data_IF_777199110246
#
_entry.id   IF_777199110246
#
_cell.length_a   1.000
_cell.length_b   1.000
_cell.length_c   1.000
_cell.angle_alpha   90.00
_cell.angle_beta   90.00
_cell.angle_gamma   90.00
#
_symmetry.space_group_name_H-M   'P 1'
#
loop_
_entity.id
_entity.type
_entity.pdbx_description
1 polymer ?
#
# COMPACT_ATOMS: atom_id res chain seq x y z
N UNK A 1 -23.04 32.01 37.05
CA UNK A 1 -22.98 33.11 35.65
C UNK A 1 -21.63 32.43 35.13
N UNK A 2 -21.46 31.14 34.87
CA UNK A 2 -19.79 30.51 33.67
C UNK A 2 -21.15 29.01 32.94
N UNK A 3 -22.02 29.60 32.09
CA UNK A 3 -22.20 28.18 31.12
C UNK A 3 -22.38 29.12 29.88
N UNK A 4 -21.93 29.93 29.76
CA UNK A 4 -21.97 30.69 28.17
C UNK A 4 -20.96 30.42 27.19
N UNK A 5 -19.64 30.44 27.92
CA UNK A 5 -18.45 30.38 27.27
C UNK A 5 -17.91 29.34 26.18
N UNK A 6 -18.32 28.05 26.85
CA UNK A 6 -17.83 26.58 25.55
C UNK A 6 -18.44 26.49 24.81
N UNK A 7 -20.00 26.17 24.71
CA UNK A 7 -20.52 26.62 23.22
C UNK A 7 -20.24 26.94 21.93
N UNK A 8 -19.27 28.33 21.97
CA UNK A 8 -19.28 28.68 21.05
C UNK A 8 -18.04 28.15 20.08
N UNK A 9 -16.58 27.44 20.81
CA UNK A 9 -15.73 26.88 19.87
C UNK A 9 -16.01 25.34 19.89
N UNK A 10 -16.85 24.42 20.10
CA UNK A 10 -17.35 23.44 19.77
C UNK A 10 -18.05 23.53 18.23
N UNK A 11 -19.10 24.79 18.54
CA UNK A 11 -19.99 24.97 16.91
C UNK A 11 -18.39 25.28 16.28
N UNK A 12 -18.00 25.92 16.42
CA UNK A 12 -16.60 26.37 15.27
C UNK A 12 -15.46 25.79 14.43
N UNK A 13 -15.72 24.63 15.41
CA UNK A 13 -14.53 23.65 14.81
C UNK A 13 -15.43 22.30 13.82
N UNK A 14 -16.81 21.96 14.08
CA UNK A 14 -17.12 21.31 13.29
C UNK A 14 -17.92 22.13 12.01
N UNK A 15 -18.15 23.31 12.14
CA UNK A 15 -18.26 24.26 10.98
C UNK A 15 -17.11 24.28 10.09
N UNK A 16 -15.71 24.69 10.64
CA UNK A 16 -14.55 24.68 9.56
C UNK A 16 -14.47 23.10 9.35
N UNK A 17 -14.46 21.88 10.21
CA UNK A 17 -14.15 20.76 9.55
C UNK A 17 -14.73 20.19 8.32
N UNK A 18 -16.11 20.47 8.62
CA UNK A 18 -17.21 20.30 7.06
C UNK A 18 -17.20 21.03 5.97
N UNK A 19 -16.71 22.43 6.38
CA UNK A 19 -16.42 23.27 5.34
C UNK A 19 -15.28 22.71 4.65
N UNK A 20 -14.29 22.57 5.22
CA UNK A 20 -12.66 21.81 4.90
C UNK A 20 -13.02 20.76 3.79
N UNK A 21 -13.85 19.46 4.39
CA UNK A 21 -14.63 18.73 3.76
C UNK A 21 -14.79 18.62 3.01
N UNK A 22 -15.99 19.39 2.85
CA UNK A 22 -16.92 19.85 1.28
C UNK A 22 -15.75 20.74 0.46
N UNK A 23 -14.60 21.33 0.78
CA UNK A 23 -13.34 22.33 -0.58
C UNK A 23 -12.90 21.12 -0.77
N UNK A 24 -12.44 20.05 0.34
CA UNK A 24 -11.70 18.83 -0.35
C UNK A 24 -12.36 18.00 -1.13
N UNK A 25 -13.70 17.59 -1.31
CA UNK A 25 -14.48 16.63 -1.93
C UNK A 25 -14.55 17.63 -3.05
N UNK A 26 -14.27 18.88 -3.20
CA UNK A 26 -15.38 19.20 -4.86
C UNK A 26 -14.03 19.92 -5.25
N UNK A 27 -12.65 19.54 -4.58
CA UNK A 27 -11.46 19.97 -5.71
C UNK A 27 -11.03 18.63 -6.26
N UNK A 28 -11.23 17.47 -6.17
CA UNK A 28 -11.35 16.37 -6.74
C UNK A 28 -11.65 15.99 -7.88
N UNK A 29 -11.19 15.95 -9.37
CA UNK A 29 -11.59 15.67 -10.71
C UNK A 29 -12.50 14.85 -10.88
N UNK A 30 -13.31 14.70 -10.76
CA UNK A 30 -14.46 13.99 -11.21
C UNK A 30 -13.85 12.75 -12.52
N UNK A 31 -14.05 11.58 -12.47
CA UNK A 31 -13.64 10.64 -13.54
C UNK A 31 -14.62 11.68 -15.20
N UNK A 32 -14.03 12.14 -16.08
CA UNK A 32 -14.39 12.33 -17.28
C UNK A 32 -15.58 11.67 -17.62
N UNK A 33 -16.82 11.56 -18.36
CA UNK A 33 -17.80 10.73 -18.49
C UNK A 33 -17.20 9.81 -20.03
N UNK A 34 -16.08 10.37 -20.69
CA UNK A 34 -15.52 9.39 -21.40
C UNK A 34 -14.68 8.75 -21.04
N UNK A 35 -14.04 8.97 -20.33
CA UNK A 35 -13.40 7.91 -19.31
C UNK A 35 -13.82 7.21 -18.57
N UNK A 36 -15.05 7.44 -18.14
CA UNK A 36 -15.95 6.44 -17.87
C UNK A 36 -15.85 5.52 -18.04
N UNK A 37 -16.70 5.95 -19.94
CA UNK A 37 -17.28 4.98 -20.76
C UNK A 37 -15.94 4.16 -21.39
N UNK A 38 -14.48 4.46 -21.34
CA UNK A 38 -13.73 4.00 -21.45
C UNK A 38 -13.16 2.68 -20.24
N UNK A 39 -13.43 2.89 -19.54
CA UNK A 39 -13.21 2.50 -18.09
C UNK A 39 -14.25 1.05 -18.08
N UNK A 40 -15.51 1.52 -17.98
CA UNK A 40 -16.25 0.16 -18.36
C UNK A 40 -16.04 -0.64 -19.48
N UNK A 41 -15.87 -0.08 -20.90
CA UNK A 41 -15.16 -0.66 -22.26
C UNK A 41 -14.12 -1.63 -22.18
N UNK A 42 -13.02 -1.37 -21.52
CA UNK A 42 -12.12 -2.06 -21.06
C UNK A 42 -12.26 -2.85 -19.89
N UNK A 43 -13.18 -2.66 -19.09
CA UNK A 43 -13.47 -4.03 -18.17
C UNK A 43 -14.05 -5.21 -19.13
N UNK A 44 -15.09 -4.97 -19.74
CA UNK A 44 -15.64 -5.61 -20.17
C UNK A 44 -15.14 -6.48 -21.62
N UNK A 45 -14.07 -5.44 -22.24
CA UNK A 45 -13.05 -6.44 -23.23
C UNK A 45 -12.61 -7.76 -22.20
N UNK A 46 -12.49 -7.30 -20.85
CA UNK A 46 -11.10 -8.54 -19.88
C UNK A 46 -12.25 -9.03 -19.43
N UNK A 47 -13.60 -9.59 -19.91
CA UNK A 47 -14.83 -10.48 -19.40
C UNK A 47 -15.66 -9.87 -18.13
N UNK A 48 -15.59 -8.44 -18.19
CA UNK A 48 -16.63 -8.25 -17.14
C UNK A 48 -15.68 -7.81 -15.97
N UNK A 49 -16.34 -7.94 -15.10
CA UNK A 49 -16.18 -7.30 -13.18
C UNK A 49 -15.87 -8.45 -12.60
N UNK A 50 -15.50 -9.85 -12.95
CA UNK A 50 -14.84 -11.13 -12.87
C UNK A 50 -13.76 -11.03 -11.99
N UNK A 51 -13.52 -11.33 -11.40
CA UNK A 51 -12.18 -10.98 -10.24
C UNK A 51 -11.17 -12.57 -10.62
N UNK A 52 -11.43 -13.29 -11.16
CA UNK A 52 -11.32 -14.77 -11.82
C UNK A 52 -10.11 -14.33 -13.27
N UNK A 53 -10.64 -13.55 -14.20
CA UNK A 53 -9.49 -13.22 -15.19
C UNK A 53 -8.59 -12.18 -14.84
N UNK A 54 -7.33 -12.38 -14.42
CA UNK A 54 -6.48 -11.31 -14.83
C UNK A 54 -6.32 -10.72 -15.95
N UNK A 55 -6.55 -9.60 -16.22
CA UNK A 55 -6.26 -9.27 -17.85
C UNK A 55 -5.70 -7.93 -17.54
N UNK A 56 -5.12 -7.23 -18.53
CA UNK A 56 -3.96 -6.39 -18.45
C UNK A 56 -4.84 -5.29 -19.55
N UNK A 57 -4.66 -4.08 -19.11
CA UNK A 57 -5.37 -2.82 -19.79
C UNK A 57 -4.56 -2.07 -20.62
N UNK A 58 -4.36 -1.31 -21.84
CA UNK A 58 -3.35 -0.17 -22.50
C UNK A 58 -3.69 0.77 -21.58
N UNK A 59 -2.53 1.83 -21.32
CA UNK A 59 -2.85 3.41 -21.42
C UNK A 59 -2.28 3.90 -22.01
N UNK A 60 -1.83 5.00 -22.58
CA UNK A 60 -0.95 5.89 -22.98
C UNK A 60 0.15 5.56 -22.97
N UNK A 61 1.34 5.72 -23.96
CA UNK A 61 2.79 5.55 -24.11
C UNK A 61 3.35 4.30 -23.74
N UNK A 62 2.34 3.06 -23.97
CA UNK A 62 2.75 1.59 -24.14
C UNK A 62 2.83 1.33 -22.64
N UNK A 63 2.23 2.22 -21.33
CA UNK A 63 1.94 1.92 -19.97
C UNK A 63 0.45 0.85 -20.24
N UNK A 64 0.63 -0.11 -19.11
CA UNK A 64 -0.18 -1.19 -19.00
C UNK A 64 -0.38 -0.80 -17.37
N UNK A 65 -1.85 -1.41 -17.29
CA UNK A 65 -2.88 -1.70 -15.73
C UNK A 65 -3.47 -2.67 -15.74
N UNK A 66 -3.75 -3.09 -14.73
CA UNK A 66 -4.33 -4.65 -14.09
C UNK A 66 -6.13 -3.32 -14.22
N UNK A 67 -6.84 -4.43 -15.00
CA UNK A 67 -8.38 -4.70 -15.24
C UNK A 67 -8.96 -4.19 -13.49
N UNK A 68 -8.43 -4.86 -12.67
CA UNK A 68 -8.55 -4.90 -11.20
C UNK A 68 -8.82 -3.71 -10.39
N UNK A 69 -7.75 -3.02 -11.30
CA UNK A 69 -7.64 -1.66 -11.05
C UNK A 69 -8.99 -0.49 -10.92
N UNK A 70 -9.31 -0.97 -12.19
CA UNK A 70 -10.19 -0.60 -12.79
C UNK A 70 -11.59 -0.57 -12.52
N UNK A 71 -11.73 -1.66 -12.29
CA UNK A 71 -12.83 -2.52 -11.16
C UNK A 71 -13.31 -1.76 -10.17
N UNK A 72 -12.12 -1.80 -9.01
CA UNK A 72 -12.07 -1.28 -8.21
C UNK A 72 -12.45 0.49 -8.34
N UNK A 73 -12.51 1.06 -9.10
CA UNK A 73 -13.13 2.81 -9.26
C UNK A 73 -14.33 2.66 -9.72
N UNK A 74 -15.60 1.49 -9.78
CA UNK A 74 -16.82 1.22 -10.37
C UNK A 74 -17.31 0.41 -9.54
N UNK A 75 -16.83 -0.37 -8.54
CA UNK A 75 -18.00 -0.99 -7.62
C UNK A 75 -17.71 -0.47 -6.35
N UNK A 76 -19.09 -1.00 -5.87
CA UNK A 76 -19.10 -0.90 -4.58
C UNK A 76 -18.38 -1.80 -3.52
N UNK A 77 -17.92 -1.31 -2.94
CA UNK A 77 -16.88 -1.61 -1.94
C UNK A 77 -17.23 -2.83 -0.57
N UNK A 78 -16.33 -3.74 -0.27
CA UNK A 78 -17.52 -4.51 0.94
C UNK A 78 -16.79 -4.17 2.37
N UNK A 79 -17.54 -4.11 3.11
CA UNK A 79 -17.84 -3.70 4.42
C UNK A 79 -16.74 -4.95 5.09
N UNK A 80 -15.42 -4.16 5.07
CA UNK A 80 -14.37 -5.23 5.92
C UNK A 80 -13.43 -4.47 6.97
N UNK A 81 -14.03 -3.52 7.36
CA UNK A 81 -13.40 -2.52 8.59
C UNK A 81 -13.37 -3.57 9.82
N UNK A 82 -14.23 -4.53 10.15
CA UNK A 82 -14.15 -5.33 11.13
C UNK A 82 -13.39 -6.05 11.54
N UNK A 83 -12.82 -6.57 10.14
CA UNK A 83 -11.65 -7.46 10.12
C UNK A 83 -10.51 -7.24 11.09
N UNK A 84 -10.41 -5.69 9.92
CA UNK A 84 -8.78 -5.19 10.53
C UNK A 84 -8.74 -4.81 12.03
N UNK A 85 -10.11 -4.70 12.62
CA UNK A 85 -10.11 -4.46 14.18
C UNK A 85 -10.02 -5.66 14.91
N UNK A 86 -10.56 -6.22 14.69
CA UNK A 86 -10.36 -7.94 15.45
C UNK A 86 -9.32 -7.87 15.14
N UNK A 87 -8.27 -8.04 14.13
CA UNK A 87 -7.13 -8.38 14.09
C UNK A 87 -6.68 -7.58 14.92
N UNK A 88 -6.91 -6.18 14.97
CA UNK A 88 -5.57 -5.44 15.72
C UNK A 88 -5.60 -5.72 17.23
N UNK A 89 -7.18 -5.74 17.76
CA UNK A 89 -7.44 -6.33 19.02
C UNK A 89 -6.52 -7.88 19.52
N UNK A 90 -6.60 -8.29 18.40
CA UNK A 90 -5.54 -9.96 18.87
C UNK A 90 -4.67 -9.78 18.71
N UNK A 91 -3.72 -9.01 18.75
CA UNK A 91 -2.22 -8.43 18.05
C UNK A 91 -2.07 -7.47 19.80
N UNK A 92 -3.24 -6.68 19.97
CA UNK A 92 -2.86 -6.10 21.05
C UNK A 92 -2.58 -6.68 22.37
N UNK A 93 -4.10 -7.81 22.32
CA UNK A 93 -4.04 -8.84 23.31
C UNK A 93 -2.53 -9.52 23.90
N UNK A 94 -1.64 -9.61 22.81
CA UNK A 94 -0.76 -9.77 23.00
C UNK A 94 0.98 -8.96 22.91
N UNK A 95 0.13 -7.72 23.50
CA UNK A 95 1.48 -6.69 23.27
C UNK A 95 2.05 -6.45 21.87
N UNK A 96 1.59 -6.29 21.14
CA UNK A 96 2.01 -6.56 19.58
C UNK A 96 1.14 -5.57 18.98
N UNK A 97 1.95 -4.48 18.30
CA UNK A 97 1.29 -3.59 16.95
C UNK A 97 0.86 -3.48 16.07
N UNK A 98 0.08 -3.13 14.99
CA UNK A 98 -0.56 -3.43 13.94
C UNK A 98 -0.07 -1.72 13.16
N UNK A 99 0.33 -2.05 12.31
CA UNK A 99 0.52 -0.75 11.22
C UNK A 99 0.03 -1.07 9.94
N UNK A 100 -1.24 -0.96 9.67
CA UNK A 100 -1.72 -1.57 8.18
C UNK A 100 -1.59 -0.51 7.41
N UNK A 101 -1.34 -0.49 6.13
CA UNK A 101 0.04 -0.07 5.00
C UNK A 101 -1.16 -0.48 3.50
N UNK A 102 -2.13 -0.04 3.40
CA UNK A 102 -2.37 0.07 1.83
C UNK A 102 -1.02 0.80 1.06
N UNK A 103 -0.84 0.10 0.32
CA UNK A 103 0.08 0.39 -1.18
C UNK A 103 -1.01 1.25 -2.22
N UNK A 104 -0.99 2.46 -2.51
CA UNK A 104 -1.57 3.03 -3.57
C UNK A 104 -1.83 2.09 -4.49
N UNK A 105 -2.98 2.31 -5.56
CA UNK A 105 -2.77 1.31 -6.96
C UNK A 105 -2.16 2.18 -7.72
N UNK A 106 -1.30 1.43 -8.71
CA UNK A 106 -0.70 1.91 -10.08
C UNK A 106 -1.55 2.99 -10.42
N UNK A 107 -2.89 3.11 -10.78
CA UNK A 107 -4.00 3.46 -11.45
C UNK A 107 -4.22 4.93 -10.74
N UNK A 108 -4.29 5.37 -9.71
CA UNK A 108 -4.74 5.86 -8.76
C UNK A 108 -3.27 7.27 -8.46
N UNK A 109 -2.12 6.55 -8.94
CA UNK A 109 -1.14 7.30 -8.95
C UNK A 109 -0.63 7.99 -10.17
N UNK A 110 -0.97 6.78 -11.20
CA UNK A 110 -0.05 7.23 -12.68
C UNK A 110 -1.65 7.18 -13.53
N UNK A 111 -2.35 7.87 -12.96
CA UNK A 111 -3.67 8.06 -13.94
C UNK A 111 -3.18 8.38 -15.46
N UNK A 112 -3.00 9.70 -15.63
CA UNK A 112 -2.54 10.19 -16.55
C UNK A 112 -2.03 9.17 -17.77
N UNK A 113 -0.90 8.10 -17.26
CA UNK A 113 -0.90 7.28 -18.22
C UNK A 113 -2.10 6.49 -18.77
N UNK A 114 -2.93 6.37 -18.07
CA UNK A 114 -4.19 5.58 -18.81
C UNK A 114 -5.18 7.11 -19.14
N UNK A 115 -5.46 7.47 -19.14
CA UNK A 115 -5.59 8.84 -20.06
C UNK A 115 -5.72 10.27 -19.43
N UNK A 116 -5.06 11.12 -20.38
CA UNK A 116 -4.55 12.51 -20.21
C UNK A 116 -5.39 13.36 -19.46
N UNK A 117 -6.47 13.17 -19.71
CA UNK A 117 -7.42 14.05 -18.59
C UNK A 117 -7.50 13.61 -17.29
N UNK A 118 -6.63 12.23 -16.83
CA UNK A 118 -6.97 12.09 -15.45
C UNK A 118 -5.52 12.74 -14.59
N UNK A 119 -5.12 13.47 -15.03
CA UNK A 119 -3.87 14.10 -14.55
C UNK A 119 -3.97 14.57 -12.88
N UNK A 120 -3.35 14.59 -12.59
CA UNK A 120 -2.91 14.54 -10.69
C UNK A 120 -3.60 13.11 -9.85
N UNK A 121 -3.76 12.15 -10.82
CA UNK A 121 -4.57 11.02 -9.96
C UNK A 121 -5.48 11.05 -9.72
N UNK A 122 -6.19 9.86 -9.19
CA UNK A 122 -7.47 9.07 -8.99
C UNK A 122 -7.45 8.48 -7.82
N UNK A 123 -7.96 8.64 -6.84
CA UNK A 123 -8.61 8.46 -5.57
C UNK A 123 -9.87 7.87 -5.28
N UNK A 124 -10.18 6.25 -5.43
CA UNK A 124 -11.61 5.69 -4.53
C UNK A 124 -12.60 6.92 -3.37
N UNK A 125 -13.31 7.15 -3.37
CA UNK A 125 -14.20 8.16 -2.38
C UNK A 125 -13.81 6.79 -1.59
N UNK A 126 -14.43 5.56 -1.54
CA UNK A 126 -14.27 4.66 -0.39
C UNK A 126 -13.24 4.41 0.00
N UNK A 127 -12.03 4.45 -0.47
CA UNK A 127 -10.72 4.35 0.12
C UNK A 127 -10.32 5.47 0.99
N UNK A 128 -11.05 6.84 1.28
CA UNK A 128 -10.42 7.67 2.17
C UNK A 128 -11.12 7.69 3.06
N UNK A 129 -13.03 7.38 3.14
CA UNK A 129 -13.88 6.79 4.14
C UNK A 129 -13.77 5.26 4.77
N UNK A 130 -12.46 4.33 4.37
CA UNK A 130 -12.36 3.20 4.91
C UNK A 130 -10.71 4.02 5.52
N UNK A 131 -9.61 4.77 5.48
CA UNK A 131 -8.65 4.93 6.31
C UNK A 131 -9.43 5.72 7.17
N UNK A 132 -10.33 6.85 6.98
CA UNK A 132 -10.61 7.36 8.59
C UNK A 132 -11.26 6.86 9.33
N UNK A 133 -12.78 5.63 9.02
CA UNK A 133 -13.35 4.57 9.69
C UNK A 133 -12.28 3.92 10.46
N UNK A 134 -10.93 3.07 9.82
CA UNK A 134 -10.12 2.54 10.11
C UNK A 134 -9.63 3.06 11.72
N UNK A 135 -9.01 4.75 11.12
CA UNK A 135 -7.90 5.60 12.28
C UNK A 135 -9.12 5.79 13.41
N UNK A 136 -10.66 6.06 13.07
CA UNK A 136 -11.38 6.53 14.09
C UNK A 136 -11.80 5.34 15.00
N UNK A 137 -11.50 4.26 14.81
CA UNK A 137 -11.56 2.29 15.43
C UNK A 137 -9.75 2.30 16.54
N UNK A 138 -9.32 3.32 16.20
CA UNK A 138 -7.88 3.30 16.56
C UNK A 138 -6.26 2.19 16.46
N UNK A 139 -6.55 1.93 15.03
CA UNK A 139 -5.74 1.23 13.84
C UNK A 139 -5.27 2.23 13.04
N UNK A 140 -3.66 1.84 13.31
CA UNK A 140 -3.10 2.65 12.76
C UNK A 140 -2.84 2.39 11.29
N UNK A 141 -2.79 3.46 10.38
CA UNK A 141 -2.69 3.27 9.58
C UNK A 141 -1.78 3.92 8.63
N UNK A 142 -1.05 3.57 7.36
CA UNK A 142 -0.11 4.72 7.19
C UNK A 142 -0.93 4.54 5.49
N UNK A 143 -1.11 6.11 5.01
CA UNK A 143 -1.52 6.02 3.69
C UNK A 143 -0.61 6.99 3.52
N UNK A 144 -0.32 6.68 1.99
CA UNK A 144 0.98 6.79 0.68
C UNK A 144 0.08 7.61 -0.13
N UNK A 145 -1.28 7.55 -0.16
CA UNK A 145 -1.61 8.07 -1.74
C UNK A 145 -1.22 9.97 -2.06
N UNK A 146 -1.18 10.67 -0.74
CA UNK A 146 -1.13 12.20 -0.94
C UNK A 146 0.68 11.81 -1.19
N UNK A 147 1.17 11.62 -0.65
CA UNK A 147 2.91 11.19 -0.62
C UNK A 147 3.38 10.97 -1.84
N UNK A 148 2.96 10.04 -2.42
CA UNK A 148 2.78 9.51 -3.95
C UNK A 148 2.51 10.44 -5.07
N UNK A 149 1.52 10.98 -4.93
CA UNK A 149 0.93 11.60 -6.03
C UNK A 149 2.17 12.78 -5.70
N UNK A 150 2.89 13.35 -4.62
CA UNK A 150 3.79 14.28 -5.39
C UNK A 150 4.92 14.24 -5.23
N UNK A 151 5.83 12.86 -4.94
CA UNK A 151 6.95 12.48 -5.29
C UNK A 151 6.65 11.89 -6.76
N UNK A 152 5.49 11.83 -7.47
CA UNK A 152 5.52 11.31 -8.65
C UNK A 152 5.47 12.38 -9.72
N UNK A 153 5.68 13.68 -9.18
CA UNK A 153 6.16 14.60 -10.43
C UNK A 153 7.33 14.74 -10.47
N UNK A 154 8.29 14.56 -9.65
CA UNK A 154 9.73 14.31 -9.70
C UNK A 154 10.50 12.48 -10.04
N UNK A 155 9.67 11.89 -9.67
CA UNK A 155 10.28 10.52 -10.08
C UNK A 155 9.19 9.74 -9.90
N UNK A 156 8.89 8.92 -10.75
CA UNK A 156 7.90 7.46 -11.33
C UNK A 156 7.96 6.74 -9.95
N UNK A 157 6.57 6.42 -9.04
CA UNK A 157 6.53 5.72 -8.74
C UNK A 157 6.20 3.90 -9.10
N UNK A 158 5.73 4.24 -10.14
CA UNK A 158 5.55 2.76 -10.71
C UNK A 158 6.35 2.61 -12.10
N UNK A 159 6.23 1.64 -12.85
CA UNK A 159 6.82 1.28 -14.12
C UNK A 159 6.11 1.42 -15.03
N UNK A 160 6.53 1.34 -15.94
CA UNK A 160 4.88 0.66 -17.43
C UNK A 160 4.63 -0.59 -16.98
N UNK A 161 5.38 -1.29 -17.04
CA UNK A 161 5.28 -2.79 -17.53
C UNK A 161 5.16 -3.54 -16.41
N UNK A 162 5.07 -2.92 -15.17
CA UNK A 162 4.93 -3.68 -13.70
C UNK A 162 3.97 -2.83 -12.92
N UNK A 163 3.33 -4.25 -12.33
CA UNK A 163 2.18 -3.82 -11.21
C UNK A 163 2.80 -3.08 -9.85
N UNK A 164 3.73 -3.51 -9.98
CA UNK A 164 4.49 -2.78 -8.30
C UNK A 164 5.59 -1.95 -8.73
N UNK A 165 4.80 -1.47 -7.11
CA UNK A 165 5.78 -0.16 -7.14
C UNK A 165 7.41 0.15 -7.31
N UNK A 166 8.07 1.35 -7.58
CA UNK A 166 9.21 1.19 -7.81
C UNK A 166 10.47 1.00 -6.67
N UNK A 167 12.03 1.14 -6.89
CA UNK A 167 12.35 1.17 -5.63
C UNK A 167 12.50 2.53 -5.48
N UNK A 168 12.32 3.62 -6.26
CA UNK A 168 11.94 5.08 -5.00
C UNK A 168 10.49 4.96 -4.45
N UNK A 169 9.38 4.22 -4.89
CA UNK A 169 7.64 4.07 -4.42
C UNK A 169 8.45 3.08 -2.89
N UNK A 170 8.95 2.21 -3.25
CA UNK A 170 9.33 1.48 -1.88
C UNK A 170 10.40 1.83 -0.77
N UNK A 171 11.24 2.88 -1.02
CA UNK A 171 12.09 3.81 -0.42
C UNK A 171 10.72 4.62 0.23
N UNK A 172 10.15 5.83 -0.50
CA UNK A 172 9.03 6.70 0.07
C UNK A 172 8.18 6.04 1.45
N UNK A 173 7.59 4.72 0.60
CA UNK A 173 6.89 3.91 1.65
C UNK A 173 7.21 3.64 2.80
N UNK A 174 8.83 3.01 2.60
CA UNK A 174 9.03 2.30 4.02
C UNK A 174 9.60 3.70 4.53
N UNK A 175 10.26 4.89 4.56
CA UNK A 175 10.11 6.01 5.35
C UNK A 175 9.56 6.63 5.76
N UNK A 176 8.22 6.33 5.63
CA UNK A 176 6.65 7.01 6.64
C UNK A 176 6.18 5.49 7.09
N UNK A 177 6.35 4.51 6.50
CA UNK A 177 6.11 3.53 8.32
C UNK A 177 7.28 3.56 8.80
N UNK A 178 8.53 3.51 8.51
CA UNK A 178 9.77 4.08 9.64
C UNK A 178 9.27 5.05 10.73
N UNK A 179 8.92 6.32 10.11
CA UNK A 179 8.22 7.32 10.53
C UNK A 179 7.38 6.83 11.80
N UNK A 180 5.84 6.11 11.54
CA UNK A 180 5.39 5.97 11.94
C UNK A 180 5.90 4.99 13.32
N UNK A 181 7.09 3.65 12.91
CA UNK A 181 7.48 2.77 13.81
C UNK A 181 8.35 3.70 14.85
N UNK A 182 8.89 5.27 14.92
CA UNK A 182 9.69 5.59 15.63
C UNK A 182 9.13 6.63 15.94
N UNK A 183 7.87 7.18 15.77
CA UNK A 183 6.66 7.80 17.04
C UNK A 183 6.17 6.73 18.16
N UNK A 184 5.92 5.47 17.83
CA UNK A 184 5.75 4.43 18.73
C UNK A 184 6.64 4.27 19.66
N UNK A 185 7.91 4.93 19.45
CA UNK A 185 8.79 4.81 20.56
C UNK A 185 8.79 3.66 21.27
N UNK A 186 8.94 2.78 20.41
CA UNK A 186 9.11 0.85 20.90
C UNK A 186 11.15 0.31 21.32
N UNK A 187 11.25 0.45 22.58
CA UNK A 187 12.48 -0.47 23.07
C UNK A 187 13.02 -1.63 22.00
N UNK A 188 13.24 -0.92 21.49
CA UNK A 188 13.85 -2.42 20.25
C UNK A 188 15.59 -1.85 19.89
N UNK A 189 16.18 -2.77 19.73
CA UNK A 189 17.73 -3.23 19.58
C UNK A 189 17.62 -2.30 17.64
N UNK A 190 18.55 -1.09 17.74
CA UNK A 190 18.78 -0.81 16.10
C UNK A 190 20.41 -1.03 15.86
N UNK A 191 20.45 -1.41 14.43
CA UNK A 191 21.64 -1.74 13.73
C UNK A 191 21.73 -0.64 12.42
N UNK A 192 22.66 -0.27 11.96
CA UNK A 192 22.94 0.43 11.16
C UNK A 192 23.05 -0.37 9.56
N UNK A 193 22.26 0.16 8.64
CA UNK A 193 22.13 0.05 7.42
C UNK A 193 22.23 0.54 6.13
N UNK A 194 22.95 0.51 5.18
CA UNK A 194 23.37 1.61 4.12
C UNK A 194 22.60 1.11 2.81
N UNK A 195 22.60 1.99 1.96
CA UNK A 195 21.51 1.53 0.44
C UNK A 195 22.80 1.51 -0.57
N UNK A 196 22.96 0.63 -1.21
CA UNK A 196 23.92 0.61 -2.60
C UNK A 196 23.03 0.45 -3.93
N UNK A 197 23.52 1.31 -4.77
CA UNK A 197 22.96 1.24 -5.60
C UNK A 197 23.49 0.19 -6.78
N UNK A 198 22.44 -0.77 -7.55
CA UNK A 198 22.56 -1.77 -8.14
C UNK A 198 21.51 -1.93 -9.66
N UNK A 199 22.07 -2.61 -10.82
CA UNK A 199 20.66 -2.97 -11.70
C UNK A 199 20.47 -4.04 -11.76
N UNK A 200 19.38 -4.70 -11.88
CA UNK A 200 18.43 -5.78 -11.96
C UNK A 200 17.46 -5.75 -13.30
N UNK A 201 17.47 -7.15 -13.70
CA UNK A 201 16.55 -7.29 -14.67
C UNK A 201 15.14 -6.59 -14.28
N UNK A 202 14.64 -5.83 -14.97
CA UNK A 202 13.02 -5.99 -15.19
C UNK A 202 11.90 -7.08 -15.02
N UNK A 203 11.00 -7.11 -14.49
CA UNK A 203 10.58 -8.25 -14.41
C UNK A 203 8.94 -8.46 -15.46
N UNK A 204 8.20 -6.82 -15.79
CA UNK A 204 7.84 -6.62 -16.26
C UNK A 204 6.20 -7.46 -16.19
N UNK A 205 6.02 -7.60 -14.92
CA UNK A 205 4.47 -8.85 -15.14
C UNK A 205 3.53 -8.36 -15.95
N UNK A 206 2.94 -7.13 -15.83
CA UNK A 206 1.69 -6.85 -16.68
C UNK A 206 2.41 -7.07 -18.30
N UNK A 207 3.34 -7.06 -18.69
CA UNK A 207 3.75 -7.11 -19.81
C UNK A 207 3.49 -8.47 -20.23
N UNK A 208 4.14 -9.22 -19.16
CA UNK A 208 3.93 -10.72 -19.45
C UNK A 208 2.39 -11.48 -19.48
N UNK A 209 1.94 -10.42 -18.96
CA UNK A 209 -0.16 -10.95 -18.73
C UNK A 209 -0.61 -10.48 -20.24
N UNK A 210 -0.38 -9.21 -20.45
CA UNK A 210 -1.14 -8.85 -21.74
C UNK A 210 -0.38 -9.50 -23.08
N UNK A 211 1.31 -9.47 -22.89
CA UNK A 211 1.62 -10.01 -24.80
C UNK A 211 2.10 -11.84 -24.36
N UNK A 212 2.16 -12.46 -23.34
CA UNK A 212 2.55 -13.59 -22.78
C UNK A 212 4.44 -13.67 -23.86
N UNK A 213 4.94 -12.75 -23.31
CA UNK A 213 6.54 -12.56 -23.11
C UNK A 213 7.19 -11.38 -22.37
N UNK A 214 8.27 -11.63 -21.87
CA UNK A 214 8.98 -10.47 -21.04
C UNK A 214 9.27 -9.46 -21.68
N UNK A 215 9.79 -8.29 -21.10
CA UNK A 215 10.32 -7.04 -21.90
C UNK A 215 11.76 -7.49 -21.59
N UNK A 216 12.58 -7.25 -22.41
CA UNK A 216 14.30 -6.92 -22.19
C UNK A 216 14.47 -5.65 -21.80
N UNK A 217 14.60 -4.98 -20.50
CA UNK A 217 14.54 -3.93 -19.58
C UNK A 217 16.02 -4.32 -18.29
N UNK A 218 16.33 -3.05 -18.09
CA UNK A 218 17.13 -3.41 -16.76
C UNK A 218 16.69 -2.15 -15.93
N UNK A 219 16.18 -1.82 -14.40
CA UNK A 219 15.94 -1.23 -13.96
C UNK A 219 17.38 -1.16 -12.13
N UNK A 220 16.87 0.44 -11.95
CA UNK A 220 17.81 0.55 -11.27
C UNK A 220 16.90 0.78 -9.44
N UNK A 221 17.98 -0.31 -8.95
CA UNK A 221 17.28 -0.22 -7.78
C UNK A 221 18.47 -0.56 -6.61
N UNK A 222 17.79 0.02 -5.14
CA UNK A 222 18.75 0.47 -4.09
C UNK A 222 18.89 -0.60 -3.34
N UNK A 223 19.90 -1.57 -3.40
CA UNK A 223 19.77 -2.62 -2.28
C UNK A 223 20.19 -2.22 -0.93
N UNK A 224 19.78 -2.58 0.27
CA UNK A 224 19.75 -2.62 1.57
C UNK A 224 21.63 -3.55 1.64
N UNK A 225 22.31 -3.21 2.41
CA UNK A 225 23.91 -3.44 2.54
C UNK A 225 24.46 -3.11 4.47
N UNK A 226 24.90 -4.46 4.84
CA UNK A 226 25.94 -3.74 6.39
C UNK A 226 27.16 -3.10 5.89
N UNK A 227 27.72 -2.56 6.35
CA UNK A 227 28.89 -2.11 6.40
C UNK A 227 29.81 -2.60 5.98
N UNK A 228 29.89 -3.55 5.49
CA UNK A 228 30.75 -4.83 4.88
C UNK A 228 30.34 -4.84 3.68
N UNK A 229 28.97 -4.49 3.45
CA UNK A 229 28.76 -4.48 1.80
C UNK A 229 27.81 -5.82 1.63
N UNK A 230 27.55 -6.32 2.52
CA UNK A 230 26.92 -7.55 2.59
C UNK A 230 25.54 -8.02 2.84
N UNK A 231 24.83 -8.31 1.75
CA UNK A 231 23.31 -7.95 1.29
C UNK A 231 22.55 -8.20 2.90
N UNK A 232 21.30 -7.24 3.70
CA UNK A 232 20.42 -7.29 4.27
C UNK A 232 19.92 -9.44 4.16
N UNK A 233 19.35 -9.73 5.11
CA UNK A 233 18.90 -11.11 5.56
C UNK A 233 17.80 -10.90 6.07
N UNK A 234 16.39 -11.25 6.07
CA UNK A 234 15.58 -11.24 7.22
C UNK A 234 15.72 -12.20 8.52
N UNK A 235 15.29 -12.05 9.40
CA UNK A 235 15.36 -13.24 10.42
C UNK A 235 14.27 -13.02 10.75
N UNK A 236 13.91 -14.90 11.14
CA UNK A 236 12.45 -14.99 11.77
C UNK A 236 12.32 -14.41 12.96
N UNK A 237 13.60 -14.49 13.68
CA UNK A 237 14.00 -13.61 15.08
C UNK A 237 13.81 -12.29 15.08
N UNK A 238 13.15 -11.66 14.01
CA UNK A 238 13.55 -10.02 13.65
C UNK A 238 11.84 -9.75 14.72
N UNK A 239 12.10 -8.39 15.63
CA UNK A 239 11.09 -8.01 16.16
C UNK A 239 10.02 -7.66 15.56
N UNK A 240 10.12 -6.85 14.20
CA UNK A 240 8.96 -6.74 13.44
C UNK A 240 9.15 -7.56 12.74
N UNK A 241 7.74 -8.16 12.41
CA UNK A 241 7.13 -8.71 10.97
C UNK A 241 6.25 -8.52 9.85
N UNK A 242 6.76 -8.07 8.93
CA UNK A 242 6.03 -7.26 7.84
C UNK A 242 5.17 -8.84 7.09
N UNK A 243 3.95 -8.11 6.87
CA UNK A 243 3.08 -9.50 6.22
C UNK A 243 2.19 -8.22 4.77
N UNK A 244 2.04 -9.50 3.82
CA UNK A 244 1.38 -9.12 2.76
C UNK A 244 1.48 -9.89 1.67
N UNK A 245 0.93 -9.03 0.39
CA UNK A 245 0.60 -9.50 -0.83
C UNK A 245 2.46 -9.47 -1.56
N UNK A 246 2.54 -9.62 -2.71
CA UNK A 246 3.74 -9.37 -3.55
C UNK A 246 4.14 -8.08 -3.51
N UNK A 247 3.12 -7.30 -3.01
CA UNK A 247 4.01 -5.74 -2.87
C UNK A 247 5.55 -5.48 -1.63
N UNK A 248 4.69 -6.75 -0.41
CA UNK A 248 5.74 -7.21 0.83
C UNK A 248 6.75 -7.26 0.21
N UNK A 249 6.71 -8.43 -0.57
CA UNK A 249 8.30 -9.27 -1.15
C UNK A 249 8.57 -8.51 -2.25
N UNK A 250 8.32 -8.15 -3.46
CA UNK A 250 8.80 -7.67 -4.61
C UNK A 250 10.44 -6.77 -4.24
N UNK A 251 11.45 -7.46 -4.81
CA UNK A 251 12.89 -7.08 -5.02
C UNK A 251 13.39 -7.53 -3.37
N UNK A 252 12.83 -8.79 -3.13
CA UNK A 252 13.78 -9.47 -2.14
C UNK A 252 14.44 -10.09 -2.75
N UNK A 253 14.61 -10.36 -3.95
CA UNK A 253 16.15 -10.98 -4.40
C UNK A 253 17.41 -10.42 -4.48
N UNK A 254 17.03 -8.69 -4.35
CA UNK A 254 18.06 -7.80 -4.90
C UNK A 254 18.19 -6.96 -3.07
N UNK A 255 17.32 -7.55 -2.06
CA UNK A 255 17.16 -6.97 -0.63
C UNK A 255 16.90 -5.32 -0.70
N UNK A 256 15.70 -5.31 -1.74
CA UNK A 256 14.82 -4.03 -1.89
C UNK A 256 13.84 -3.95 -1.51
N UNK A 257 13.10 -4.87 -1.47
CA UNK A 257 11.81 -5.09 -0.74
C UNK A 257 11.49 -4.34 0.47
N UNK A 258 10.25 -3.64 0.78
CA UNK A 258 9.78 -3.59 2.23
C UNK A 258 10.34 -3.42 3.40
N UNK A 259 10.10 -4.50 3.30
CA UNK A 259 11.24 -4.85 4.88
C UNK A 259 12.34 -4.84 4.80
N UNK A 260 13.71 -4.88 3.88
CA UNK A 260 14.68 -4.26 3.76
C UNK A 260 15.11 -3.00 3.66
N UNK A 261 13.91 -2.22 3.37
CA UNK A 261 14.03 -0.56 3.34
C UNK A 261 13.68 -0.54 4.83
N UNK A 262 12.44 -0.51 5.72
CA UNK A 262 11.91 -0.36 6.73
C UNK A 262 13.24 -0.81 8.16
N UNK A 263 13.93 -1.43 7.60
CA UNK A 263 15.45 -2.15 8.06
C UNK A 263 15.75 -0.91 7.76
N UNK A 264 16.43 -0.56 7.14
CA UNK A 264 17.27 0.36 6.69
C UNK A 264 16.92 1.73 7.39
N UNK A 265 15.68 2.10 7.12
CA UNK A 265 15.18 3.54 7.97
C UNK A 265 15.05 3.69 9.12
N UNK A 266 14.96 2.15 9.97
CA UNK A 266 14.66 2.22 11.01
C UNK A 266 16.12 2.19 12.00
N UNK A 267 16.58 1.31 11.51
CA UNK A 267 18.34 0.14 11.80
C UNK A 267 17.07 -0.93 13.01
N UNK A 268 15.96 -1.19 12.89
CA UNK A 268 15.43 -2.60 13.07
C UNK A 268 15.36 -3.47 12.27
N UNK A 269 15.49 -4.45 12.81
CA UNK A 269 15.32 -6.10 11.88
C UNK A 269 13.76 -6.05 11.87
N UNK A 270 13.39 -6.77 10.31
CA UNK A 270 12.45 -7.08 10.15
C UNK A 270 12.64 -8.57 9.53
N UNK A 271 11.46 -8.98 9.53
CA UNK A 271 11.39 -10.34 8.47
C UNK A 271 9.49 -10.75 7.94
N UNK A 272 10.05 -10.50 6.27
CA UNK A 272 9.22 -10.53 5.35
C UNK A 272 8.26 -11.54 5.07
N UNK A 273 7.07 -11.78 5.15
CA UNK A 273 6.39 -13.27 4.95
C UNK A 273 5.09 -12.93 4.22
N UNK A 274 4.97 -13.04 2.52
CA UNK A 274 3.90 -12.83 1.85
C UNK A 274 3.15 -13.85 1.21
N UNK A 275 1.99 -13.51 0.80
CA UNK A 275 1.52 -14.52 -0.21
C UNK A 275 1.04 -13.84 -1.51
N UNK A 276 1.80 -14.03 -2.64
CA UNK A 276 1.46 -13.65 -3.85
C UNK A 276 0.14 -13.27 -4.27
N UNK A 277 -0.26 -12.84 -4.58
CA UNK A 277 -1.81 -12.43 -4.73
C UNK A 277 -3.02 -12.39 -3.49
N UNK A 278 -2.64 -12.36 -2.56
CA UNK A 278 -3.66 -12.64 -1.46
C UNK A 278 -3.09 -11.88 -0.26
N UNK A 279 -2.84 -10.05 -0.51
CA UNK A 279 -2.91 -9.19 0.53
C UNK A 279 -4.18 -9.27 1.41
N UNK A 280 -5.56 -9.70 1.39
CA UNK A 280 -6.53 -9.45 1.89
C UNK A 280 -6.09 -10.59 2.99
N UNK A 281 -5.56 -12.19 2.38
CA UNK A 281 -5.29 -13.43 3.71
C UNK A 281 -3.68 -12.86 4.32
N UNK A 282 -3.51 -12.01 4.46
CA UNK A 282 -1.97 -11.70 4.91
C UNK A 282 -2.08 -12.29 6.58
N UNK A 283 -3.25 -11.58 7.07
CA UNK A 283 -3.09 -12.50 8.89
C UNK A 283 -3.34 -14.18 8.74
N UNK A 284 -3.31 -14.68 7.77
CA UNK A 284 -3.75 -15.53 7.64
C UNK A 284 -2.62 -16.60 7.67
N UNK A 285 -1.46 -15.92 7.16
CA UNK A 285 0.12 -16.14 7.54
C UNK A 285 0.25 -17.01 9.20
N UNK A 286 -0.33 -16.44 9.71
CA UNK A 286 -0.27 -16.98 11.34
C UNK A 286 -1.58 -18.30 11.80
N UNK A 287 -1.93 -18.58 11.11
CA UNK A 287 -2.86 -19.85 11.16
C UNK A 287 -2.46 -21.17 11.35
N UNK A 288 -3.05 -21.66 12.90
CA UNK A 288 -2.27 -22.82 13.26
C UNK A 288 -0.51 -22.18 13.39
N UNK A 289 -0.14 -21.36 13.40
CA UNK A 289 1.43 -20.83 13.46
C UNK A 289 1.41 -19.77 14.44
N UNK A 290 0.95 -19.43 15.88
CA UNK A 290 1.33 -18.61 16.45
C UNK A 290 2.77 -18.05 17.00
N UNK A 291 3.50 -19.25 16.94
CA UNK A 291 4.44 -19.22 17.09
C UNK A 291 5.85 -18.07 16.55
N UNK A 292 4.98 -17.84 15.48
CA UNK A 292 5.39 -16.44 14.61
C UNK A 292 5.40 -15.74 15.07
N UNK A 293 4.48 -15.32 16.03
CA UNK A 293 3.95 -14.02 16.85
C UNK A 293 5.07 -13.91 18.13
N UNK A 294 5.80 -15.06 18.35
CA UNK A 294 6.49 -14.97 19.77
C UNK A 294 7.99 -14.08 19.62
N UNK A 295 7.67 -13.14 20.33
CA UNK A 295 8.55 -12.16 20.62
C UNK A 295 8.54 -10.64 19.71
N UNK A 296 7.67 -10.92 18.94
CA UNK A 296 7.29 -9.74 18.17
C UNK A 296 6.90 -8.36 18.52
N UNK A 297 6.94 -7.44 18.38
CA UNK A 297 6.43 -6.20 18.81
C UNK A 297 5.43 -5.48 18.10
N UNK A 298 5.70 -5.96 16.72
CA UNK A 298 5.07 -5.33 16.20
C UNK A 298 4.43 -6.02 14.62
N UNK A 299 3.54 -5.87 13.76
CA UNK A 299 2.76 -6.71 12.64
C UNK A 299 2.67 -5.46 11.85
N UNK A 300 3.90 -5.48 10.71
CA UNK A 300 3.12 -4.61 9.61
C UNK A 300 2.53 -4.97 8.15
N UNK A 301 1.30 -5.01 8.35
CA UNK A 301 0.51 -5.31 6.83
C UNK A 301 0.74 -4.58 5.84
N UNK A 302 1.15 -5.16 4.86
CA UNK A 302 1.31 -4.69 3.18
C UNK A 302 0.97 -4.89 2.40
N UNK A 303 -0.06 -4.36 1.43
CA UNK A 303 -0.61 -4.82 0.16
C UNK A 303 -1.29 -3.49 -0.37
N UNK A 304 -1.96 -4.15 -1.76
CA UNK A 304 -2.34 -3.58 -2.40
C UNK A 304 -3.71 -3.08 -2.32
N UNK A 305 -4.04 -1.33 -2.51
CA UNK A 305 -5.12 -1.07 -2.24
C UNK A 305 -6.15 -0.68 -2.70
N UNK A 306 -6.28 -2.17 -4.03
CA UNK A 306 -7.22 -2.47 -5.49
C UNK A 306 -7.84 -3.58 -4.28
N UNK A 307 -6.82 -4.45 -3.33
CA UNK A 307 -7.73 -5.36 -2.40
C UNK A 307 -8.80 -4.98 -1.69
N UNK A 308 -8.88 -4.26 -1.36
CA UNK A 308 -10.25 -3.16 -0.26
C UNK A 308 -11.32 -3.54 -0.77
N UNK A 309 -12.10 -3.95 -2.20
CA UNK A 309 -12.94 -4.31 -2.42
C UNK A 309 -13.36 -5.41 -2.14
N UNK A 310 -12.45 -6.21 -1.95
CA UNK A 310 -12.41 -8.04 -1.88
C UNK A 310 -12.82 -8.02 -0.03
N UNK A 311 -13.12 -9.12 -0.03
CA UNK A 311 -13.22 -10.02 1.46
C UNK A 311 -11.72 -10.13 2.53
N UNK A 312 -11.91 -9.90 3.09
CA UNK A 312 -10.86 -10.03 4.05
C UNK A 312 -10.97 -11.28 4.67
N UNK A 313 -9.94 -12.31 5.20
CA UNK A 313 -9.98 -13.55 5.81
C UNK A 313 -9.63 -13.04 7.13
N UNK A 314 -9.49 -12.98 8.43
CA UNK A 314 -9.07 -13.00 9.93
C UNK A 314 -9.08 -14.39 10.40
N UNK A 315 -7.71 -15.28 10.79
CA UNK A 315 -7.44 -16.06 11.09
C UNK A 315 -7.80 -16.35 12.50
N UNK A 316 -8.72 -17.46 13.31
CA UNK A 316 -8.84 -17.49 14.75
C UNK A 316 -7.00 -17.29 15.74
N UNK A 317 -6.84 -16.52 16.10
CA UNK A 317 -5.44 -17.38 16.86
C UNK A 317 -5.82 -17.71 18.19
#
# INVERSE_FOLDING_TARGET
>A
MFFRKHLGFIFGFGVAAVALAVVYLSTRPLIPLDVQEQIEADIEKCGGHLKEARCAVSGVDDWIFLQESLVNLVVDWKENLNSFVAFNDSLEARGIKLVVVPVPDKLQIEAEHYSEELSGGIVAPQYEEWVDALQDEGVVVVDAVEEFLEKNEETPMFEAYESHYTSAGRQVLAQMIADTINEMNLDIPREEWFLRDTIVPGTGNLYHLKYNSYPDYDVRVLKTVDAEGKRYHASKDAPIVVIGDSNADFGWNSSSNIGAYIAQATGIKTFTRSRIGGGNLGPTLFKGRSEFLEGKKMVVWVFDGRELYGDFSMPEF
#
